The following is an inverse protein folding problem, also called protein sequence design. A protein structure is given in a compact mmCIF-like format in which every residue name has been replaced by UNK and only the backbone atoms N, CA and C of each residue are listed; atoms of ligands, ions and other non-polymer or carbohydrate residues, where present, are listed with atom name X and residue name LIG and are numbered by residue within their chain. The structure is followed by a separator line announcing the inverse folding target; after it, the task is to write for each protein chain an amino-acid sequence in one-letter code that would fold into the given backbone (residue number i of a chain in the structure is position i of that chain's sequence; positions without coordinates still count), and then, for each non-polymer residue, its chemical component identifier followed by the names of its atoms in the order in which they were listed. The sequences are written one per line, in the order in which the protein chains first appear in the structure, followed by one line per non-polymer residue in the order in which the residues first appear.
data_IF_353463804302
#
_entry.id   IF_353463804302
#
_cell.length_a   1.000
_cell.length_b   1.000
_cell.length_c   1.000
_cell.angle_alpha   90.00
_cell.angle_beta   90.00
_cell.angle_gamma   90.00
#
_symmetry.space_group_name_H-M   'P 1'
#
loop_
_entity.id
_entity.type
_entity.pdbx_description
1 polymer ?
#
# COMPACT_ATOMS: atom_id res chain seq x y z
N UNK A 1 1.59 10.55 18.77
CA UNK A 1 0.79 9.88 17.87
C UNK A 1 -1.05 9.76 18.43
N UNK A 2 -1.70 10.13 17.50
CA UNK A 2 -3.10 9.82 17.49
C UNK A 2 -3.59 8.47 18.59
N UNK A 3 -4.35 8.73 19.76
CA UNK A 3 -4.07 7.64 20.72
C UNK A 3 -5.16 6.42 20.02
N UNK A 4 -4.58 5.60 20.18
CA UNK A 4 -5.30 4.29 19.46
C UNK A 4 -4.22 3.69 18.02
N UNK A 5 -3.64 4.66 17.58
CA UNK A 5 -2.82 3.70 16.19
C UNK A 5 -1.89 2.82 16.51
N UNK A 6 -1.77 2.04 15.99
CA UNK A 6 -0.64 0.66 15.74
C UNK A 6 0.40 1.11 14.15
N UNK A 7 1.64 1.50 14.79
CA UNK A 7 2.58 1.27 13.58
C UNK A 7 3.17 -0.03 13.84
N UNK A 8 3.32 -0.28 12.22
CA UNK A 8 4.46 -1.86 11.76
C UNK A 8 5.22 -0.68 11.02
N UNK A 9 6.69 -1.21 10.90
CA UNK A 9 7.35 -0.60 10.05
C UNK A 9 7.20 -2.29 8.40
N UNK A 10 7.12 -1.46 7.28
CA UNK A 10 6.21 -2.71 6.54
C UNK A 10 8.34 -2.81 5.75
N UNK A 11 9.23 -2.22 5.87
CA UNK A 11 10.30 -3.02 5.20
C UNK A 11 10.70 -1.98 3.72
N UNK A 12 11.21 -2.72 3.07
CA UNK A 12 11.78 -2.10 1.94
C UNK A 12 11.18 -2.85 0.27
N UNK A 13 10.65 -2.14 -0.09
CA UNK A 13 9.89 -3.16 -1.16
C UNK A 13 8.91 -4.08 -1.42
N UNK A 14 8.18 -4.59 -2.42
CA UNK A 14 6.90 -4.52 -2.45
C UNK A 14 6.65 -6.07 -1.73
N UNK A 15 7.83 -7.34 -1.39
CA UNK A 15 7.51 -8.60 -0.73
C UNK A 15 7.61 -8.09 0.82
N UNK A 16 8.86 -7.54 1.23
CA UNK A 16 8.96 -6.96 2.61
C UNK A 16 7.74 -5.97 3.50
N UNK A 17 6.98 -5.13 2.43
CA UNK A 17 6.03 -4.62 2.69
C UNK A 17 4.57 -5.53 2.58
N UNK A 18 4.49 -6.62 1.95
CA UNK A 18 3.75 -7.13 1.69
C UNK A 18 3.61 -8.31 2.93
N UNK A 19 4.65 -9.04 3.43
CA UNK A 19 4.70 -9.95 4.60
C UNK A 19 4.53 -9.41 5.90
N UNK A 20 5.00 -8.37 6.04
CA UNK A 20 5.04 -7.54 7.70
C UNK A 20 3.59 -6.81 7.54
N UNK A 21 3.48 -6.37 6.48
CA UNK A 21 1.89 -5.91 6.94
C UNK A 21 0.92 -6.93 6.91
N UNK A 22 0.33 -8.00 6.27
CA UNK A 22 -0.17 -9.16 6.40
C UNK A 22 -0.15 -9.75 7.77
N UNK A 23 1.16 -9.94 8.07
CA UNK A 23 1.24 -10.50 9.67
C UNK A 23 0.92 -9.88 10.63
N UNK A 24 0.82 -8.64 10.89
CA UNK A 24 0.05 -7.43 11.38
C UNK A 24 -1.32 -7.62 11.22
N UNK A 25 -1.82 -8.01 10.22
CA UNK A 25 -3.28 -7.65 9.88
C UNK A 25 -3.42 -8.96 10.70
N UNK A 26 -3.63 -10.14 10.38
CA UNK A 26 -3.45 -11.43 11.21
C UNK A 26 -3.34 -11.29 12.61
N UNK A 27 -1.86 -10.68 13.35
CA UNK A 27 -2.20 -10.69 14.69
C UNK A 27 -2.81 -9.53 15.49
N UNK A 28 -3.44 -8.33 14.94
CA UNK A 28 -3.84 -7.23 15.54
C UNK A 28 -5.49 -7.39 15.41
N UNK A 29 -5.82 -7.23 13.69
CA UNK A 29 -7.50 -7.18 13.67
C UNK A 29 -7.55 -6.06 13.18
N UNK A 30 -7.02 -5.06 12.75
CA UNK A 30 -7.37 -3.87 13.07
C UNK A 30 -8.39 -3.88 12.30
N UNK A 31 -9.53 -2.34 11.92
CA UNK A 31 -10.78 -2.09 11.24
C UNK A 31 -10.48 -1.37 10.45
N UNK A 32 -9.48 -0.52 10.39
CA UNK A 32 -8.49 -0.54 9.31
C UNK A 32 -6.64 -0.40 8.94
N UNK A 33 -6.58 0.24 7.71
CA UNK A 33 -5.17 0.05 7.57
C UNK A 33 -4.61 1.56 6.79
N UNK A 34 -3.72 1.91 7.30
CA UNK A 34 -3.24 3.58 6.41
C UNK A 34 -1.67 3.11 6.26
N UNK A 35 -1.62 2.57 4.75
CA UNK A 35 -0.22 1.98 4.25
C UNK A 35 0.47 3.71 3.98
N UNK A 36 1.49 4.08 4.20
CA UNK A 36 1.91 5.07 3.48
C UNK A 36 3.49 4.93 3.07
N UNK A 37 4.23 5.78 2.42
CA UNK A 37 5.90 5.37 1.68
C UNK A 37 5.40 6.72 0.78
N UNK A 38 7.40 6.66 1.21
CA UNK A 38 8.07 8.40 0.22
C UNK A 38 7.64 7.53 -1.03
N UNK A 39 7.93 8.82 -2.27
CA UNK A 39 7.56 8.37 -3.42
C UNK A 39 7.95 9.44 -3.98
N UNK A 40 8.84 9.25 -4.82
CA UNK A 40 9.60 10.08 -5.95
C UNK A 40 8.58 10.83 -6.97
N UNK A 41 8.18 11.91 -7.03
CA UNK A 41 7.40 12.37 -7.88
C UNK A 41 7.72 12.94 -9.60
N UNK A 42 9.10 11.81 -10.08
CA UNK A 42 9.60 12.39 -11.52
C UNK A 42 8.54 11.44 -12.58
N UNK A 43 8.73 13.08 -13.40
CA UNK A 43 7.52 13.35 -14.59
C UNK A 43 6.36 13.89 -14.13
N UNK A 44 6.19 14.33 -12.59
CA UNK A 44 5.10 15.12 -12.56
C UNK A 44 5.29 16.30 -12.16
N UNK A 45 3.75 17.41 -12.07
CA UNK A 45 3.66 18.76 -11.70
C UNK A 45 3.65 18.60 -10.35
N UNK A 46 3.73 17.66 -9.34
CA UNK A 46 3.92 17.75 -8.05
C UNK A 46 5.26 18.49 -7.12
N UNK A 47 5.05 19.25 -6.97
CA UNK A 47 6.41 19.80 -5.86
C UNK A 47 6.63 19.72 -4.74
N UNK A 48 7.36 19.21 -4.31
CA UNK A 48 7.24 18.78 -2.64
C UNK A 48 7.50 20.10 -1.87
N UNK A 49 7.34 19.73 -0.69
CA UNK A 49 6.76 18.48 -0.05
C UNK A 49 5.18 18.68 -0.55
N UNK A 50 4.88 17.29 -1.03
CA UNK A 50 3.28 17.16 -1.10
C UNK A 50 3.09 15.81 -0.37
N UNK A 51 1.48 15.65 0.08
CA UNK A 51 0.91 14.51 0.70
C UNK A 51 0.18 13.91 -0.80
N UNK A 52 0.17 13.09 -1.32
CA UNK A 52 -0.54 12.08 -2.20
C UNK A 52 -1.43 10.58 -1.74
N UNK A 53 -2.77 10.75 -1.36
CA UNK A 53 -4.03 10.28 -1.34
C UNK A 53 -3.64 9.02 -2.77
N UNK A 54 -3.37 8.19 -2.95
CA UNK A 54 -4.07 7.38 -3.96
C UNK A 54 -5.67 6.50 -3.94
N UNK A 55 -5.98 6.59 -4.66
CA UNK A 55 -7.28 5.91 -5.23
C UNK A 55 -7.02 4.31 -5.42
N UNK A 56 -5.94 4.23 -6.60
CA UNK A 56 -5.40 2.85 -6.36
C UNK A 56 -4.04 2.11 -6.14
N UNK A 57 -3.40 1.28 -6.36
CA UNK A 57 -2.13 0.82 -6.40
C UNK A 57 -2.07 0.04 -7.85
N UNK A 58 -1.07 0.55 -8.74
CA UNK A 58 -0.22 -0.63 -9.89
C UNK A 58 1.16 -0.81 -9.68
N UNK A 59 1.30 -2.10 -9.87
CA UNK A 59 2.51 -2.28 -10.13
C UNK A 59 2.48 -2.48 -11.55
N UNK A 60 3.65 -1.31 -12.10
CA UNK A 60 3.84 -0.75 -13.32
C UNK A 60 5.39 -2.06 -13.95
N UNK A 61 5.58 -2.95 -13.17
CA UNK A 61 6.92 -3.99 -13.54
C UNK A 61 6.15 -5.18 -12.84
N UNK A 62 5.06 -5.15 -13.39
CA UNK A 62 4.00 -6.78 -13.14
C UNK A 62 3.99 -7.47 -14.72
N UNK A 63 5.02 -8.59 -14.57
CA UNK A 63 4.67 -9.32 -16.36
C UNK A 63 4.33 -10.41 -15.73
N UNK A 64 3.31 -10.99 -15.42
CA UNK A 64 2.60 -11.67 -15.32
C UNK A 64 1.61 -11.91 -16.02
N UNK A 65 0.82 -12.64 -16.08
CA UNK A 65 -0.44 -12.59 -16.72
C UNK A 65 -1.91 -12.30 -15.68
N UNK A 66 -2.83 -11.56 -16.38
CA UNK A 66 -3.98 -10.90 -15.11
C UNK A 66 -4.42 -12.01 -14.57
N UNK A 67 -4.73 -12.93 -15.22
CA UNK A 67 -5.47 -14.16 -14.29
C UNK A 67 -4.32 -14.61 -13.01
N UNK A 68 -2.99 -14.70 -12.82
CA UNK A 68 -2.58 -14.59 -11.74
C UNK A 68 -2.11 -13.49 -10.87
N UNK A 69 -2.13 -12.43 -11.45
CA UNK A 69 -2.20 -10.92 -10.78
C UNK A 69 -2.85 -10.43 -11.49
N UNK A 70 -4.07 -10.02 -10.86
CA UNK A 70 -5.05 -8.83 -11.19
C UNK A 70 -4.87 -7.11 -11.01
N UNK A 71 -4.54 -6.60 -12.13
CA UNK A 71 -3.93 -4.98 -11.85
C UNK A 71 -4.97 -4.11 -11.13
N UNK A 72 -6.13 -4.50 -10.38
CA UNK A 72 -7.23 -4.49 -9.40
C UNK A 72 -8.08 -5.17 -9.24
N UNK A 73 -7.94 -5.23 -7.13
CA UNK A 73 -8.69 -5.59 -6.64
C UNK A 73 -9.99 -5.48 -6.09
N UNK A 74 -10.67 -4.91 -6.66
CA UNK A 74 -12.18 -4.55 -5.69
C UNK A 74 -12.74 -5.69 -4.89
N UNK A 75 -13.52 -5.27 -4.08
CA UNK A 75 -14.38 -6.05 -2.93
C UNK A 75 -15.51 -5.68 -3.47
N UNK A 76 -16.05 -6.80 -3.80
CA UNK A 76 -17.42 -7.02 -4.84
C UNK A 76 -18.88 -7.52 -3.36
N UNK A 77 -19.01 -6.82 -2.14
CA UNK A 77 -19.91 -7.21 -1.25
C UNK A 77 -19.97 -5.39 -1.11
N UNK A 78 -20.67 -4.75 -1.93
CA UNK A 78 -21.23 -3.66 -1.86
C UNK A 78 -22.85 -3.80 -2.20
#
# INVERSE_FOLDING_TARGET
MPIGWRTVRCGVGPVEAALATAAAIAERRPAAVLHWHRRRATGSTLAPPMLVIGDAALYCDLDVPPEWAPREIRDRRS
#
